data_IF_016696379505
#
_entry.id   IF_016696379505
#
_cell.length_a   1.000
_cell.length_b   1.000
_cell.length_c   1.000
_cell.angle_alpha   90.00
_cell.angle_beta   90.00
_cell.angle_gamma   90.00
#
_symmetry.space_group_name_H-M   'P 1'
#
loop_
_entity.id
_entity.type
_entity.pdbx_description
1 polymer ?
#
# COMPACT_ATOMS: atom_id res chain seq x y z
N UNK A 1 3.41 -17.36 10.25
CA UNK A 1 3.96 -17.44 9.64
C UNK A 1 4.06 -15.46 9.89
N UNK A 2 5.45 -15.14 9.92
CA UNK A 2 5.65 -13.32 9.73
C UNK A 2 6.07 -13.18 8.69
N UNK A 3 5.76 -12.67 7.65
CA UNK A 3 6.04 -11.63 6.49
C UNK A 3 7.01 -10.79 6.25
N UNK A 4 8.50 -11.16 5.81
CA UNK A 4 9.33 -10.59 5.23
C UNK A 4 9.12 -9.11 4.05
N UNK A 5 8.08 -8.68 4.25
CA UNK A 5 8.33 -7.64 3.15
C UNK A 5 9.32 -6.79 2.69
N UNK A 6 10.40 -6.50 3.41
CA UNK A 6 11.73 -6.10 2.63
C UNK A 6 12.48 -7.67 1.61
N UNK A 7 12.56 -8.84 2.09
CA UNK A 7 12.55 -9.76 1.28
C UNK A 7 11.90 -9.66 -0.30
N UNK A 8 10.44 -9.75 0.19
CA UNK A 8 9.51 -9.34 -0.93
C UNK A 8 9.40 -8.15 -1.63
N UNK A 9 9.78 -7.22 -1.57
CA UNK A 9 10.25 -6.00 -1.75
C UNK A 9 11.51 -6.34 -2.98
N UNK A 10 12.55 -6.47 -2.23
CA UNK A 10 13.61 -7.44 -3.11
C UNK A 10 13.33 -7.94 -4.42
N UNK A 11 12.70 -8.88 -4.06
CA UNK A 11 12.38 -9.58 -4.84
C UNK A 11 11.62 -9.22 -6.70
N UNK A 12 10.58 -8.07 -6.03
CA UNK A 12 9.74 -7.52 -6.96
C UNK A 12 10.93 -6.55 -7.85
N UNK A 13 11.76 -5.65 -6.99
CA UNK A 13 12.48 -5.12 -7.27
C UNK A 13 13.93 -5.39 -7.94
N UNK A 14 14.47 -6.82 -7.92
CA UNK A 14 15.10 -7.15 -8.37
C UNK A 14 14.89 -7.69 -9.81
N UNK A 15 13.50 -7.49 -10.37
CA UNK A 15 12.58 -8.00 -11.54
C UNK A 15 12.69 -6.97 -12.23
N UNK A 16 12.38 -5.83 -11.67
CA UNK A 16 12.23 -4.29 -12.78
C UNK A 16 13.24 -4.06 -13.53
N UNK A 17 12.58 -3.55 -14.63
CA UNK A 17 14.06 -3.12 -15.77
C UNK A 17 14.54 -2.04 -15.32
N UNK A 18 15.87 -1.86 -15.77
CA UNK A 18 17.01 -0.46 -15.20
C UNK A 18 16.93 0.51 -16.27
N UNK A 19 16.18 1.14 -16.02
CA UNK A 19 15.79 2.21 -17.23
C UNK A 19 15.90 3.66 -16.94
N UNK A 20 16.73 4.54 -17.40
CA UNK A 20 16.48 6.19 -17.01
C UNK A 20 15.09 6.48 -17.31
N UNK A 21 14.42 6.78 -16.11
CA UNK A 21 13.18 7.87 -15.62
C UNK A 21 13.78 8.88 -14.64
N UNK A 22 12.43 10.07 -14.47
CA UNK A 22 12.51 10.91 -13.63
C UNK A 22 11.02 10.46 -12.70
N UNK A 23 10.87 10.42 -11.61
CA UNK A 23 9.69 10.54 -10.93
C UNK A 23 9.82 11.88 -9.94
N UNK A 24 8.94 12.83 -10.13
CA UNK A 24 8.71 14.09 -9.31
C UNK A 24 7.75 13.45 -8.16
N UNK A 25 8.50 14.03 -7.13
CA UNK A 25 8.03 13.52 -5.63
C UNK A 25 7.89 14.73 -4.63
N UNK A 26 6.87 14.96 -4.65
CA UNK A 26 6.22 16.29 -3.97
C UNK A 26 5.91 15.83 -2.38
N UNK A 27 6.80 16.72 -1.53
CA UNK A 27 6.63 16.56 0.12
C UNK A 27 6.23 17.65 0.90
N UNK A 28 5.50 17.66 1.55
CA UNK A 28 5.83 18.77 2.52
C UNK A 28 6.86 18.62 3.29
N UNK A 29 7.79 20.13 3.62
CA UNK A 29 8.73 19.92 4.53
C UNK A 29 8.30 20.11 5.84
N UNK A 30 6.88 19.76 6.65
CA UNK A 30 7.18 19.34 7.56
C UNK A 30 6.93 17.88 8.20
N UNK A 31 6.62 17.45 6.72
CA UNK A 31 6.17 16.22 7.08
C UNK A 31 7.53 15.32 7.31
N UNK A 32 7.83 15.04 8.76
CA UNK A 32 9.28 14.50 8.56
C UNK A 32 9.20 13.12 8.50
N UNK A 33 8.05 12.62 8.65
CA UNK A 33 7.88 10.89 8.69
C UNK A 33 7.35 10.85 6.99
N UNK A 34 7.08 11.41 6.33
CA UNK A 34 7.49 11.46 4.94
C UNK A 34 8.51 11.41 4.25
N UNK A 35 9.41 12.24 4.88
CA UNK A 35 10.83 12.48 4.47
C UNK A 35 11.92 11.31 4.97
N UNK A 36 11.74 10.54 5.36
CA UNK A 36 12.07 9.05 5.89
C UNK A 36 11.78 8.34 4.29
N UNK A 37 10.16 8.14 4.51
CA UNK A 37 10.03 7.34 3.29
C UNK A 37 10.54 7.60 1.41
N UNK A 38 10.62 9.05 1.78
CA UNK A 38 11.17 9.42 0.17
C UNK A 38 12.61 9.31 0.32
N UNK A 39 13.47 8.85 1.19
CA UNK A 39 15.02 9.40 1.26
C UNK A 39 15.44 7.22 0.70
N UNK A 40 14.11 6.36 1.64
CA UNK A 40 13.99 4.87 1.21
C UNK A 40 13.77 5.03 -0.59
N UNK A 41 13.05 5.54 -1.09
CA UNK A 41 12.77 5.93 -2.02
C UNK A 41 13.61 6.18 -3.00
N UNK A 42 14.18 7.49 -2.59
CA UNK A 42 15.65 7.51 -3.62
C UNK A 42 16.64 6.94 -3.50
N UNK A 43 17.18 5.90 -2.61
CA UNK A 43 17.93 4.69 -2.60
C UNK A 43 17.33 3.91 -3.52
N UNK A 44 15.81 3.21 -3.38
CA UNK A 44 15.30 2.72 -4.64
C UNK A 44 15.62 3.17 -6.04
N UNK A 45 15.47 4.30 -6.53
CA UNK A 45 15.59 5.00 -6.87
C UNK A 45 16.42 5.05 -8.23
N UNK A 46 18.10 5.09 -7.19
CA UNK A 46 19.14 5.30 -7.92
C UNK A 46 19.36 4.29 -8.04
N UNK A 47 18.82 2.85 -7.54
CA UNK A 47 19.61 1.65 -8.03
C UNK A 47 18.88 1.26 -9.15
N UNK A 48 17.71 1.27 -9.76
CA UNK A 48 16.66 1.44 -10.66
C UNK A 48 17.46 2.34 -11.41
N UNK A 49 18.03 3.47 -11.85
CA UNK A 49 18.91 4.34 -12.71
C UNK A 49 17.42 5.31 -12.58
N UNK A 50 16.68 5.74 -11.90
CA UNK A 50 15.41 6.64 -11.79
C UNK A 50 16.08 7.49 -11.33
N UNK A 51 15.64 9.09 -11.58
CA UNK A 51 16.19 10.20 -11.41
C UNK A 51 15.00 10.63 -10.28
N UNK A 52 15.40 10.99 -9.17
CA UNK A 52 14.18 11.88 -8.44
C UNK A 52 14.37 13.49 -8.17
N UNK A 53 13.05 13.93 -8.75
CA UNK A 53 13.02 15.29 -8.29
C UNK A 53 11.95 15.48 -7.89
N UNK A 54 12.12 16.09 -7.04
CA UNK A 54 11.51 17.35 -5.67
C UNK A 54 10.28 18.63 -6.09
N UNK A 55 8.92 18.34 -5.57
CA UNK A 55 8.03 19.33 -5.71
C UNK A 55 8.20 19.99 -7.29
N UNK A 56 8.09 19.89 -8.33
CA UNK A 56 7.79 20.03 -9.52
C UNK A 56 6.44 19.04 -10.33
N UNK A 57 5.80 19.83 -10.98
CA UNK A 57 4.62 19.35 -12.01
C UNK A 57 4.93 20.21 -13.34
N UNK A 58 4.64 19.47 -14.45
CA UNK A 58 4.45 20.05 -15.67
C UNK A 58 6.40 20.03 -16.66
N UNK A 59 7.37 19.32 -15.56
CA UNK A 59 8.42 19.05 -16.79
C UNK A 59 8.22 17.45 -17.13
N UNK A 60 9.61 17.25 -17.89
CA UNK A 60 9.71 15.94 -18.69
C UNK A 60 9.87 14.74 -17.44
N UNK A 61 9.60 14.30 -16.76
CA UNK A 61 9.17 13.31 -15.63
C UNK A 61 7.87 12.66 -16.06
N UNK A 62 8.67 11.40 -15.88
CA UNK A 62 7.90 9.70 -16.41
C UNK A 62 6.68 9.65 -15.03
N UNK A 63 6.78 9.74 -14.11
CA UNK A 63 5.61 9.84 -12.80
C UNK A 63 6.08 10.80 -11.76
N UNK A 64 4.84 11.37 -11.41
CA UNK A 64 4.47 11.99 -10.17
C UNK A 64 3.63 11.52 -9.16
N UNK A 65 4.56 11.49 -7.92
CA UNK A 65 3.28 11.49 -6.49
C UNK A 65 3.49 12.46 -5.83
N UNK A 66 2.86 12.24 -4.64
CA UNK A 66 2.92 13.26 -3.44
C UNK A 66 2.65 12.15 -2.26
N UNK A 67 3.62 13.22 -1.75
CA UNK A 67 3.87 11.96 -0.46
C UNK A 67 2.92 12.15 0.78
N UNK A 68 2.16 10.93 1.20
CA UNK A 68 1.14 12.12 2.03
C UNK A 68 1.84 11.34 3.64
N UNK A 69 0.96 12.35 4.61
CA UNK A 69 0.22 13.37 4.33
C UNK A 69 0.52 14.54 3.93
N UNK A 70 0.16 15.54 2.96
CA UNK A 70 0.51 16.68 2.47
C UNK A 70 -1.11 18.23 3.00
N UNK A 71 -0.63 19.13 3.05
CA UNK A 71 -2.00 19.48 3.35
C UNK A 71 -2.79 20.07 2.26
N UNK A 72 -1.78 20.36 0.80
CA UNK A 72 -2.57 20.45 -1.02
C UNK A 72 -2.57 18.78 -1.34
N UNK A 73 -2.65 17.89 -0.63
CA UNK A 73 -2.67 16.52 -1.46
C UNK A 73 -3.46 16.39 -2.60
N UNK A 74 -4.85 16.70 -2.16
CA UNK A 74 -5.94 16.38 -3.14
C UNK A 74 -5.75 17.82 -4.27
N UNK A 75 -5.77 18.99 -3.77
CA UNK A 75 -5.04 19.82 -5.03
C UNK A 75 -3.84 19.04 -6.11
N UNK A 76 -2.56 18.99 -5.05
CA UNK A 76 -1.65 18.34 -5.93
C UNK A 76 -2.20 17.00 -7.17
N UNK A 77 -2.47 15.94 -6.46
CA UNK A 77 -2.90 14.83 -7.05
C UNK A 77 -3.94 15.37 -8.65
N UNK A 78 -4.98 16.69 -8.19
CA UNK A 78 -5.87 16.32 -9.18
C UNK A 78 -5.03 16.70 -10.46
N UNK A 79 -3.95 17.90 -10.15
CA UNK A 79 -3.15 18.11 -10.89
C UNK A 79 -2.38 17.18 -11.94
N UNK A 80 -1.90 16.24 -11.44
CA UNK A 80 -1.20 15.29 -11.54
C UNK A 80 -1.39 15.08 -13.57
N UNK A 81 -1.23 14.72 -14.21
CA UNK A 81 -1.39 14.02 -15.57
C UNK A 81 -1.78 12.26 -15.18
N UNK A 82 -2.92 12.50 -15.43
CA UNK A 82 -3.70 10.67 -15.43
C UNK A 82 -2.25 9.42 -15.45
N UNK A 83 -1.80 9.64 -16.39
CA UNK A 83 -1.11 8.68 -17.25
C UNK A 83 0.72 8.55 -16.87
N UNK A 84 0.93 10.21 -15.92
CA UNK A 84 2.27 10.10 -14.94
C UNK A 84 1.55 9.62 -13.39
N UNK A 85 0.48 9.40 -12.89
CA UNK A 85 -0.12 9.26 -11.59
C UNK A 85 0.35 8.04 -11.25
N UNK A 86 1.54 7.72 -11.01
CA UNK A 86 2.46 6.44 -10.68
C UNK A 86 1.94 6.04 -9.20
N UNK A 87 1.19 6.57 -8.61
CA UNK A 87 0.59 6.35 -7.41
C UNK A 87 -0.27 5.91 -7.37
N UNK A 88 -1.19 6.09 -8.63
CA UNK A 88 -2.44 5.83 -8.31
C UNK A 88 -3.78 6.72 -7.60
N UNK A 89 -3.36 7.60 -7.03
CA UNK A 89 -3.89 8.13 -6.20
C UNK A 89 -5.21 8.96 -6.68
N UNK A 90 -5.44 9.13 -7.97
CA UNK A 90 -6.22 9.67 -8.88
C UNK A 90 -7.66 8.74 -8.87
N UNK A 91 -8.71 9.22 -9.08
CA UNK A 91 -9.45 8.11 -9.89
C UNK A 91 -9.56 7.73 -11.33
N UNK A 92 -9.18 8.70 -11.89
CA UNK A 92 -9.11 8.34 -13.32
C UNK A 92 -7.34 7.79 -13.82
N UNK A 93 -6.81 7.58 -12.67
CA UNK A 93 -5.34 6.95 -12.81
C UNK A 93 -5.64 5.36 -13.73
N UNK A 94 -4.77 5.64 -14.39
CA UNK A 94 -4.87 4.21 -15.41
C UNK A 94 -3.81 3.19 -14.32
N UNK A 95 -3.03 3.80 -13.54
CA UNK A 95 -2.40 2.43 -12.49
C UNK A 95 -3.58 2.40 -10.93
N UNK A 96 -2.98 1.20 -10.56
CA UNK A 96 -2.87 0.55 -9.12
C UNK A 96 -2.61 1.40 -8.37
N UNK A 97 -3.65 1.85 -7.26
CA UNK A 97 -3.32 2.82 -5.91
C UNK A 97 -2.01 1.95 -5.52
N UNK A 98 -0.29 2.42 -5.52
CA UNK A 98 0.67 1.23 -5.16
C UNK A 98 0.49 -0.03 -3.81
N UNK A 99 -0.09 0.79 -2.95
CA UNK A 99 -0.42 0.26 -1.51
C UNK A 99 -1.68 -1.06 -1.54
N UNK A 100 -2.65 -0.88 -3.29
CA UNK A 100 -3.55 -1.67 -2.84
C UNK A 100 -2.63 -2.83 -4.11
N UNK A 101 -2.20 -2.15 -5.11
CA UNK A 101 -1.02 -3.05 -5.27
C UNK A 101 -0.21 -4.51 -4.59
N UNK A 102 0.55 -3.58 -3.33
CA UNK A 102 1.07 -4.31 -2.73
C UNK A 102 0.35 -5.25 -1.64
N UNK A 103 -0.86 -5.37 -1.62
CA UNK A 103 -1.68 -6.06 -0.68
C UNK A 103 -2.19 -6.81 -1.65
N UNK A 104 -2.41 -6.78 -2.84
CA UNK A 104 -2.42 -8.02 -3.94
C UNK A 104 -1.58 -9.15 -4.10
N UNK A 105 -0.21 -8.34 -4.17
CA UNK A 105 0.92 -9.28 -4.37
C UNK A 105 1.30 -10.27 -3.08
N UNK A 106 1.17 -9.23 -2.15
CA UNK A 106 1.08 -9.86 -0.54
C UNK A 106 0.22 -10.83 -0.55
N UNK A 107 -0.85 -10.88 -0.99
CA UNK A 107 -1.81 -11.78 -0.75
C UNK A 107 -1.71 -13.02 -1.62
N UNK A 108 -1.26 -12.73 -2.74
CA UNK A 108 -0.65 -13.74 -3.95
C UNK A 108 0.16 -14.54 -3.88
N UNK A 109 0.88 -13.75 -3.12
CA UNK A 109 2.24 -14.80 -2.86
C UNK A 109 2.35 -15.90 -1.75
N UNK A 110 1.03 -16.12 -1.29
CA UNK A 110 0.48 -17.15 -0.78
C UNK A 110 0.16 -18.30 -1.43
N UNK A 111 -0.56 -18.19 -2.36
CA UNK A 111 -0.80 -19.48 -3.78
C UNK A 111 -2.54 -20.01 -2.44
N UNK A 112 -2.99 -19.21 -2.24
CA UNK A 112 -4.30 -20.37 -1.31
C UNK A 112 -5.23 -19.54 -2.33
N UNK A 113 -6.28 -20.47 -2.52
CA UNK A 113 -7.65 -20.41 -3.34
C UNK A 113 -8.23 -19.73 -2.30
N UNK A 114 -8.52 -17.96 -2.33
CA UNK A 114 -9.18 -17.13 -1.53
C UNK A 114 -10.88 -17.15 -1.75
N UNK A 115 -11.04 -18.02 -2.78
CA UNK A 115 -12.94 -18.02 -3.36
C UNK A 115 -13.50 -18.38 -1.90
N UNK A 116 -12.89 -19.35 -1.09
CA UNK A 116 -13.26 -20.54 0.20
C UNK A 116 -13.17 -19.76 1.39
N UNK A 117 -12.97 -18.37 1.56
CA UNK A 117 -12.17 -17.86 2.28
C UNK A 117 -13.44 -16.56 2.33
N UNK A 118 -13.93 -16.39 4.39
CA UNK A 118 -14.49 -15.41 4.60
C UNK A 118 -13.42 -14.25 4.35
N UNK A 119 -13.47 -13.25 3.56
CA UNK A 119 -12.82 -12.10 3.77
C UNK A 119 -13.76 -10.72 4.38
N UNK A 120 -12.85 -9.99 4.96
CA UNK A 120 -13.03 -8.84 5.35
C UNK A 120 -11.79 -7.56 5.35
N UNK A 121 -12.29 -6.54 4.51
CA UNK A 121 -11.09 -5.66 4.44
C UNK A 121 -12.19 -4.06 5.75
N UNK A 122 -11.50 -3.51 6.81
CA UNK A 122 -11.26 -2.84 7.80
C UNK A 122 -10.73 -1.36 7.38
N UNK A 123 -11.55 -0.16 7.21
CA UNK A 123 -11.20 1.16 6.80
C UNK A 123 -12.29 0.98 5.31
N UNK A 124 -13.27 0.55 4.54
CA UNK A 124 -14.16 -0.07 3.83
C UNK A 124 -14.12 1.43 3.11
N UNK A 125 -14.48 2.35 3.89
CA UNK A 125 -15.04 3.34 2.67
C UNK A 125 -14.06 4.38 2.50
N UNK A 126 -12.58 4.23 3.49
CA UNK A 126 -11.62 5.01 3.12
C UNK A 126 -11.09 4.95 0.94
N UNK A 127 -9.90 5.85 0.72
CA UNK A 127 -9.75 5.57 -0.03
C UNK A 127 -8.96 4.31 -0.57
N UNK A 128 -8.04 3.47 -0.01
CA UNK A 128 -7.49 2.23 -0.05
C UNK A 128 -8.65 0.92 0.19
N UNK A 129 -9.84 1.25 0.67
CA UNK A 129 -10.48 0.12 1.11
C UNK A 129 -11.52 0.24 -0.08
N UNK A 130 -11.85 1.41 -0.47
CA UNK A 130 -12.56 1.70 -1.57
C UNK A 130 -12.24 0.32 -3.33
N UNK A 131 -10.94 0.91 -3.05
CA UNK A 131 -10.15 -0.13 -4.40
C UNK A 131 -9.70 -1.63 -4.00
N UNK A 132 -9.72 -1.93 -2.36
CA UNK A 132 -9.61 -3.15 -1.77
C UNK A 132 -11.23 -3.57 -2.51
N UNK A 133 -12.33 -2.92 -2.11
CA UNK A 133 -13.46 -3.60 -2.30
C UNK A 133 -13.83 -3.79 -3.66
N UNK A 134 -13.26 -2.98 -4.81
CA UNK A 134 -13.34 -3.14 -6.11
C UNK A 134 -12.57 -4.40 -6.32
N UNK A 135 -11.53 -4.63 -5.89
CA UNK A 135 -10.62 -5.86 -6.15
C UNK A 135 -11.00 -7.00 -5.55
N UNK A 136 -11.94 -7.16 -4.56
CA UNK A 136 -12.77 -8.32 -4.00
C UNK A 136 -13.89 -8.07 -3.65
N UNK A 137 -14.54 -8.21 -5.14
CA UNK A 137 -16.03 -7.85 -4.97
C UNK A 137 -17.12 -8.58 -3.71
N UNK A 138 -16.72 -9.66 -3.05
CA UNK A 138 -17.36 -11.23 -2.25
C UNK A 138 -16.30 -10.50 -0.90
N UNK A 139 -15.85 -9.55 -0.85
CA UNK A 139 -15.02 -8.82 0.82
C UNK A 139 -16.12 -8.37 1.34
N UNK A 140 -16.01 -8.27 2.69
CA UNK A 140 -17.24 -7.67 3.84
C UNK A 140 -16.29 -6.55 4.23
N UNK A 141 -17.02 -5.65 3.91
CA UNK A 141 -16.53 -3.84 4.47
C UNK A 141 -16.96 -3.65 5.69
N UNK A 142 -16.12 -3.19 6.68
CA UNK A 142 -16.19 -2.61 7.85
C UNK A 142 -15.58 -1.36 8.07
N UNK A 143 -16.20 -0.38 9.06
CA UNK A 143 -15.24 0.83 8.95
C UNK A 143 -14.33 0.92 10.02
N UNK A 144 -14.04 2.06 10.89
CA UNK A 144 -13.96 2.07 12.64
C UNK A 144 -15.14 2.72 13.10
N UNK A 145 -15.99 3.16 12.58
CA UNK A 145 -17.53 3.67 13.55
C UNK A 145 -18.49 2.76 13.51
N UNK A 146 -18.19 1.40 12.66
CA UNK A 146 -18.50 0.23 12.85
C UNK A 146 -18.32 -1.04 13.31
N UNK A 147 -17.01 -0.83 13.54
CA UNK A 147 -16.25 -2.14 14.04
C UNK A 147 -16.79 -3.01 14.66
N UNK A 148 -16.83 -4.19 14.57
CA UNK A 148 -17.45 -5.20 15.55
C UNK A 148 -16.11 -6.13 15.99
N UNK A 149 -15.03 -6.65 17.18
CA UNK A 149 -14.56 -7.42 17.35
C UNK A 149 -15.11 -8.97 18.00
N UNK A 150 -15.82 -9.11 18.05
CA UNK A 150 -16.25 -10.28 17.64
C UNK A 150 -16.58 -10.84 16.03
N UNK A 151 -17.44 -10.47 15.44
CA UNK A 151 -17.84 -10.27 13.87
C UNK A 151 -16.33 -10.90 13.49
N UNK A 152 -14.89 -10.07 13.62
CA UNK A 152 -13.74 -9.35 13.31
C UNK A 152 -13.35 -11.34 13.45
N UNK A 153 -13.50 -11.90 13.96
CA UNK A 153 -13.22 -13.13 14.57
C UNK A 153 -13.81 -14.36 13.67
N UNK A 154 -14.82 -14.54 12.70
CA UNK A 154 -15.37 -15.13 11.88
C UNK A 154 -14.66 -15.25 10.77
N UNK A 155 -13.97 -14.48 10.60
CA UNK A 155 -13.06 -14.06 8.98
C UNK A 155 -12.08 -15.20 8.69
N UNK A 156 -11.79 -15.46 7.65
CA UNK A 156 -10.26 -16.12 7.37
C UNK A 156 -9.13 -15.21 6.65
N UNK A 157 -9.33 -14.02 5.85
CA UNK A 157 -8.73 -12.72 5.14
C UNK A 157 -9.23 -11.67 6.20
N UNK A 158 -7.99 -10.83 6.73
CA UNK A 158 -8.75 -9.59 7.72
C UNK A 158 -7.33 -8.83 6.56
N UNK A 159 -8.21 -7.76 5.94
CA UNK A 159 -7.05 -6.44 5.45
C UNK A 159 -7.47 -5.35 6.29
N UNK A 160 -7.08 -4.25 6.78
CA UNK A 160 -6.83 -3.69 7.52
C UNK A 160 -6.52 -2.17 6.76
N UNK A 161 -7.22 -0.95 6.43
CA UNK A 161 -6.54 -0.46 6.14
C UNK A 161 -6.82 1.36 6.95
N UNK A 162 -7.26 1.26 8.24
CA UNK A 162 -8.15 2.02 9.12
C UNK A 162 -7.20 3.50 9.37
N UNK A 163 -5.89 2.83 9.45
CA UNK A 163 -4.72 4.35 10.07
C UNK A 163 -5.10 4.54 11.46
N UNK A 164 -5.75 3.70 12.28
CA UNK A 164 -6.58 3.22 13.39
C UNK A 164 -5.51 2.56 14.80
N UNK A 165 -4.74 2.69 14.70
CA UNK A 165 -3.16 2.04 15.80
C UNK A 165 -4.08 1.44 17.01
N UNK A 166 -3.58 -0.10 16.61
CA UNK A 166 -4.34 -1.55 17.79
C UNK A 166 -5.98 -1.33 17.52
N UNK A 167 -6.40 -1.03 16.47
CA UNK A 167 -7.78 -1.38 16.72
C UNK A 167 -8.53 -2.94 16.94
N UNK A 168 -7.72 -3.49 15.85
CA UNK A 168 -7.91 -5.23 15.67
C UNK A 168 -7.11 -5.73 16.68
N UNK A 169 -7.76 -5.80 17.93
CA UNK A 169 -6.89 -6.70 19.40
C UNK A 169 -6.97 -8.17 19.13
N UNK A 170 -7.76 -8.96 17.96
CA UNK A 170 -8.18 -9.95 18.46
C UNK A 170 -8.24 -10.70 16.66
N UNK A 171 -8.56 -12.26 16.14
CA UNK A 171 -8.54 -12.44 15.19
C UNK A 171 -9.19 -14.10 15.43
N UNK A 172 -9.25 -14.39 14.42
CA UNK A 172 -9.91 -15.69 14.02
C UNK A 172 -8.95 -16.50 14.50
N UNK A 173 -8.21 -18.06 14.86
CA UNK A 173 -7.44 -18.89 14.72
C UNK A 173 -6.80 -18.99 13.52
N UNK A 174 -5.73 -19.37 12.86
CA UNK A 174 -5.41 -19.13 11.86
C UNK A 174 -5.85 -17.98 10.33
N UNK A 175 -6.01 -16.87 10.84
CA UNK A 175 -6.64 -15.90 9.99
C UNK A 175 -5.30 -15.34 9.33
N UNK A 176 -5.37 -15.19 7.95
CA UNK A 176 -4.56 -14.10 7.16
C UNK A 176 -5.09 -12.75 7.65
N UNK A 177 -3.74 -12.09 8.03
CA UNK A 177 -3.72 -10.36 8.35
C UNK A 177 -2.84 -9.35 7.53
N UNK A 178 -3.31 -8.63 6.70
CA UNK A 178 -2.80 -7.67 5.97
C UNK A 178 -2.91 -6.43 6.63
N UNK A 179 -1.68 -5.92 7.07
CA UNK A 179 -2.47 -4.55 7.75
C UNK A 179 -1.23 -3.57 6.92
N UNK A 180 -2.40 -2.29 6.44
CA UNK A 180 -2.02 -1.15 5.97
C UNK A 180 -1.34 0.08 7.16
N UNK A 181 -1.71 -0.17 8.13
CA UNK A 181 -1.98 0.92 8.95
C UNK A 181 -0.30 1.29 8.95
N UNK A 182 -0.56 2.72 9.22
CA UNK A 182 0.85 3.79 9.46
C UNK A 182 0.72 4.74 10.13
N UNK A 183 1.23 5.34 10.87
CA UNK A 183 2.71 5.16 10.88
C UNK A 183 2.57 3.57 12.15
N UNK A 184 1.84 3.28 12.80
CA UNK A 184 1.49 2.24 13.77
C UNK A 184 0.59 1.00 12.91
N UNK A 185 0.74 -0.30 13.43
CA UNK A 185 -0.30 -0.98 12.74
C UNK A 185 -1.66 -0.64 12.96
N UNK A 186 -2.52 -1.39 12.33
CA UNK A 186 -3.89 -1.05 12.46
C UNK A 186 -4.40 -2.74 14.08
N UNK A 187 -3.31 -3.34 13.87
CA UNK A 187 -3.73 -5.05 14.46
C UNK A 187 -2.59 -4.48 15.57
N UNK A 188 -2.95 -5.29 16.64
CA UNK A 188 -2.40 -4.94 18.26
C UNK A 188 -1.31 -6.23 17.83
N UNK A 189 -0.04 -6.08 18.05
CA UNK A 189 1.12 -7.23 17.74
C UNK A 189 1.05 -8.01 17.99
N UNK A 190 0.32 -8.72 19.04
CA UNK A 190 -0.19 -9.61 20.12
C UNK A 190 -0.83 -10.56 18.77
N UNK A 191 -1.75 -10.04 17.76
CA UNK A 191 -2.58 -10.83 16.56
C UNK A 191 -1.55 -11.96 16.10
N UNK A 192 -0.27 -12.17 15.72
CA UNK A 192 0.95 -12.46 15.04
C UNK A 192 0.89 -14.34 16.01
N UNK A 193 0.52 -14.01 17.00
CA UNK A 193 0.44 -15.34 17.62
C UNK A 193 -0.88 -16.21 17.39
N UNK A 194 -1.74 -15.72 16.69
CA UNK A 194 -3.02 -16.52 16.04
C UNK A 194 -3.23 -16.87 14.57
N UNK A 195 -2.30 -15.93 14.45
CA UNK A 195 -2.48 -15.60 12.82
C UNK A 195 -1.58 -16.63 11.56
N UNK A 196 -2.41 -17.18 10.65
CA UNK A 196 -1.79 -18.28 10.34
C UNK A 196 -0.44 -17.38 9.15
N UNK A 197 -0.77 -16.16 8.87
CA UNK A 197 -0.08 -15.49 8.20
C UNK A 197 -0.22 -13.80 8.43
N UNK A 198 0.91 -12.93 9.05
CA UNK A 198 0.53 -11.70 9.99
C UNK A 198 1.88 -10.44 9.10
N UNK A 199 1.29 -9.91 8.36
CA UNK A 199 2.24 -8.71 8.19
C UNK A 199 2.99 -7.66 9.13
N UNK A 200 3.94 -7.63 9.41
CA UNK A 200 3.84 -6.67 10.27
C UNK A 200 4.01 -5.07 10.17
N UNK A 201 4.25 -4.33 11.02
CA UNK A 201 4.43 -2.52 10.72
C UNK A 201 5.27 -2.22 11.83
N UNK A 202 6.29 -1.92 11.07
CA UNK A 202 6.98 -1.61 9.88
C UNK A 202 7.32 -2.79 9.65
N UNK A 203 7.66 -2.92 8.19
CA UNK A 203 8.55 -4.17 7.45
C UNK A 203 7.73 -5.09 7.03
N UNK A 204 6.41 -5.30 7.00
CA UNK A 204 5.25 -5.89 6.08
C UNK A 204 5.01 -5.08 4.43
N UNK A 205 3.77 -4.38 4.53
CA UNK A 205 3.14 -3.99 3.44
C UNK A 205 4.23 -2.79 2.92
N UNK A 206 4.52 -2.24 3.70
CA UNK A 206 5.16 -0.61 3.52
C UNK A 206 6.54 -0.72 2.42
N UNK A 207 6.96 -1.47 2.65
CA UNK A 207 8.53 -1.80 0.96
C UNK A 207 7.97 -2.31 0.04
N UNK A 208 6.61 -2.99 -0.28
CA UNK A 208 6.30 -4.18 -0.98
C UNK A 208 5.44 -2.52 -1.66
N UNK A 209 4.71 -1.12 -0.93
CA UNK A 209 4.66 -0.60 -1.67
C UNK A 209 5.30 0.53 -1.85
N UNK A 210 6.53 0.46 -1.96
CA UNK A 210 7.55 1.32 -2.84
C UNK A 210 7.99 0.25 -3.99
N UNK A 211 8.28 -0.52 -3.82
CA UNK A 211 8.53 -1.65 -4.75
C UNK A 211 7.55 -1.23 -6.00
N UNK A 212 6.10 -1.33 -5.84
CA UNK A 212 4.65 -1.49 -6.86
C UNK A 212 4.29 -0.21 -7.31
N UNK A 213 4.94 1.34 -5.95
CA UNK A 213 5.21 2.52 -7.18
C UNK A 213 6.30 2.57 -8.30
N UNK A 214 7.65 1.84 -8.37
CA UNK A 214 8.62 2.07 -9.20
C UNK A 214 7.95 0.60 -10.49
N UNK A 215 7.16 -0.62 -9.74
CA UNK A 215 7.00 -0.79 -10.85
C UNK A 215 5.89 -0.13 -12.34
N UNK A 216 4.70 0.69 -11.38
CA UNK A 216 3.58 1.50 -11.84
C UNK A 216 4.91 2.14 -13.08
N UNK A 217 6.19 2.99 -12.41
CA UNK A 217 6.77 4.11 -13.10
C UNK A 217 7.61 3.55 -14.05
N UNK A 218 8.37 1.43 -13.95
CA UNK A 218 9.36 1.87 -15.07
C UNK A 218 8.45 0.15 -15.95
N UNK A 219 7.41 0.07 -15.68
CA UNK A 219 6.57 -1.41 -16.51
C UNK A 219 5.53 -0.44 -17.44
N UNK A 220 4.71 0.48 -16.57
CA UNK A 220 3.36 1.10 -16.78
C UNK A 220 2.32 0.23 -17.10
N UNK A 221 2.01 -0.86 -16.33
CA UNK A 221 1.23 -1.97 -15.92
C UNK A 221 -0.09 -1.22 -16.04
N UNK A 222 -0.79 -0.49 -17.16
CA UNK A 222 -2.16 -0.29 -16.75
C UNK A 222 -3.02 -0.91 -16.49
N UNK A 223 -3.90 -0.47 -16.07
CA UNK A 223 -5.10 -1.53 -15.20
C UNK A 223 -6.11 -2.33 -16.16
#
# INVERSE_FOLDING_TARGET
MIFDGKAFAEEILNNLPRKKAKLAVFLDPNNTSGARYVKIKTEVAKRLGVEIVMNRIGGDEDGIMVQLPHPDSQKLISQIPPEKDVDGLREDSPYLPAVVRASKEVLLSLQEDLLQKRMVIVGSSGFVGKNLMKLYPNAIGMDKEDFDPEKIKTFDIVISATGSPNLIKDIKKGAICIDLGFPKGDFDPGCNRKASFFTPVPGGVGPVTVACLFENLLIKYSH
#
